data_IF_129604098005
#
_entry.id   IF_129604098005
#
_cell.length_a   1.000
_cell.length_b   1.000
_cell.length_c   1.000
_cell.angle_alpha   90.00
_cell.angle_beta   90.00
_cell.angle_gamma   90.00
#
_symmetry.space_group_name_H-M   'P 1'
#
loop_
_entity.id
_entity.type
_entity.pdbx_description
1 polymer ?
#
# COMPACT_ATOMS: atom_id res chain seq x y z
N UNK A 1 12.02 -0.85 2.76
CA UNK A 1 12.58 -0.81 4.46
C UNK A 1 13.13 1.10 4.09
N UNK A 2 14.07 0.51 3.22
CA UNK A 2 15.13 1.37 3.29
C UNK A 2 16.12 1.33 4.50
N UNK A 3 16.59 2.53 4.69
CA UNK A 3 17.77 2.44 6.16
C UNK A 3 16.83 1.73 7.46
N UNK A 4 15.59 1.52 7.30
CA UNK A 4 15.04 1.14 8.43
C UNK A 4 14.23 2.70 9.27
N UNK A 5 14.13 3.56 8.78
CA UNK A 5 13.58 5.06 9.18
C UNK A 5 12.38 4.96 10.45
N UNK A 6 11.35 3.84 9.94
CA UNK A 6 10.37 3.50 10.93
C UNK A 6 10.16 2.64 11.82
N UNK A 7 11.72 1.56 11.45
CA UNK A 7 11.84 0.91 12.25
C UNK A 7 11.67 0.95 14.11
N UNK A 8 12.09 2.22 14.53
CA UNK A 8 12.02 2.44 15.87
C UNK A 8 10.04 2.87 16.30
N UNK A 9 9.34 3.40 15.37
CA UNK A 9 7.59 3.72 15.30
C UNK A 9 6.93 2.46 15.64
N UNK A 10 7.75 1.26 15.33
CA UNK A 10 6.69 0.44 15.43
C UNK A 10 6.58 0.07 16.59
N UNK A 11 5.46 -0.66 17.22
CA UNK A 11 4.81 -0.91 18.64
C UNK A 11 5.88 -2.23 18.80
N UNK A 12 5.99 -2.29 19.84
CA UNK A 12 6.77 -3.52 20.48
C UNK A 12 6.33 -4.71 20.76
N UNK A 13 5.10 -4.87 20.73
CA UNK A 13 4.24 -6.15 20.56
C UNK A 13 3.51 -6.43 19.40
N UNK A 14 3.90 -5.92 17.96
CA UNK A 14 3.90 -6.15 16.88
C UNK A 14 5.14 -7.04 16.23
N UNK A 15 4.84 -7.68 15.51
CA UNK A 15 6.44 -8.54 14.76
C UNK A 15 6.17 -8.35 13.64
N UNK A 16 7.37 -7.10 13.07
CA UNK A 16 8.18 -6.40 11.78
C UNK A 16 8.44 -7.25 11.00
N UNK A 17 8.41 -7.69 9.55
CA UNK A 17 9.03 -8.42 8.57
C UNK A 17 9.15 -7.01 7.80
N UNK A 18 10.67 -6.35 7.35
CA UNK A 18 10.65 -5.73 6.72
C UNK A 18 11.19 -6.62 5.38
N UNK A 19 11.19 -5.99 4.28
CA UNK A 19 12.03 -6.28 2.94
C UNK A 19 12.53 -5.33 2.13
N UNK A 20 13.99 -5.10 1.64
CA UNK A 20 14.46 -4.47 0.88
C UNK A 20 15.36 -5.15 -0.50
N UNK A 21 15.28 -4.56 -1.94
CA UNK A 21 16.08 -5.20 -2.81
C UNK A 21 17.27 -4.70 -2.73
N UNK A 22 17.77 -3.90 -1.72
CA UNK A 22 19.24 -3.53 -1.82
C UNK A 22 19.94 -3.87 -0.21
N UNK A 23 20.92 -4.72 -0.48
CA UNK A 23 21.57 -5.38 0.66
C UNK A 23 22.29 -3.77 1.76
N UNK A 24 22.52 -3.23 1.43
CA UNK A 24 23.36 -2.05 1.89
C UNK A 24 22.22 -1.48 2.61
N UNK A 25 20.89 -1.26 2.20
CA UNK A 25 19.77 -0.51 2.71
C UNK A 25 19.18 -1.43 4.01
N UNK A 26 19.47 -2.94 3.90
CA UNK A 26 18.96 -4.04 5.10
C UNK A 26 20.13 -3.69 6.35
N UNK A 27 21.31 -3.79 5.51
CA UNK A 27 22.95 -3.67 6.76
C UNK A 27 22.71 -2.32 7.67
N UNK A 28 22.01 -1.51 6.86
CA UNK A 28 21.75 -0.49 8.07
C UNK A 28 20.61 -0.27 9.34
N UNK A 29 19.68 -1.14 7.96
CA UNK A 29 17.99 -1.70 8.93
C UNK A 29 18.55 -2.46 10.14
N UNK A 30 19.46 -3.74 9.68
CA UNK A 30 20.12 -3.91 11.44
C UNK A 30 21.02 -4.38 12.07
N UNK A 31 21.60 -3.18 11.59
CA UNK A 31 22.29 -1.82 12.82
C UNK A 31 21.31 -1.02 13.57
N UNK A 32 20.62 -0.89 12.94
CA UNK A 32 19.22 0.03 13.73
C UNK A 32 19.02 -0.39 14.44
N UNK A 33 18.25 -1.76 14.60
CA UNK A 33 17.72 -3.03 15.17
C UNK A 33 18.71 -3.11 16.26
N UNK A 34 19.97 -3.79 16.03
CA UNK A 34 20.94 -3.99 17.31
C UNK A 34 20.99 -2.80 18.46
N UNK A 35 20.82 -1.15 17.83
CA UNK A 35 21.15 0.11 18.50
C UNK A 35 19.46 0.28 19.59
N UNK A 36 18.71 -0.18 18.87
CA UNK A 36 17.48 0.05 19.56
C UNK A 36 17.03 -1.26 20.22
N UNK A 37 17.13 -2.25 20.29
CA UNK A 37 16.83 -3.27 21.11
C UNK A 37 15.95 -3.87 20.22
N UNK A 38 15.68 -4.12 19.14
CA UNK A 38 14.18 -3.93 18.24
C UNK A 38 14.26 -6.23 17.90
N UNK A 39 14.28 -6.62 18.65
CA UNK A 39 13.87 -7.81 18.85
C UNK A 39 12.61 -8.40 17.82
N UNK A 40 12.03 -7.63 17.84
CA UNK A 40 10.43 -7.95 17.44
C UNK A 40 10.21 -7.97 15.83
N UNK A 41 11.48 -7.32 15.47
CA UNK A 41 11.69 -7.17 13.22
C UNK A 41 12.87 -7.96 12.90
N UNK A 42 12.27 -8.59 12.13
CA UNK A 42 12.99 -9.26 11.00
C UNK A 42 13.37 -8.42 9.47
N UNK A 43 14.71 -8.54 8.92
CA UNK A 43 15.09 -7.74 7.85
C UNK A 43 15.19 -9.22 6.76
N UNK A 44 14.60 -9.02 5.84
CA UNK A 44 15.35 -9.84 4.40
C UNK A 44 14.84 -8.75 3.38
N UNK A 45 16.33 -9.54 2.25
CA UNK A 45 16.58 -9.17 0.99
C UNK A 45 15.00 -9.40 0.11
N UNK A 46 14.34 -8.77 -0.78
CA UNK A 46 13.47 -9.59 -1.60
C UNK A 46 12.80 -8.49 -2.10
N UNK A 47 12.06 -8.65 -3.67
CA UNK A 47 11.68 -7.69 -4.33
C UNK A 47 10.20 -7.44 -3.87
N UNK A 48 9.72 -6.07 -3.73
CA UNK A 48 8.66 -5.87 -3.38
C UNK A 48 7.76 -6.65 -4.54
N UNK A 49 7.69 -6.98 -5.53
CA UNK A 49 6.82 -7.02 -6.39
C UNK A 49 6.40 -8.70 -7.27
N UNK A 50 7.35 -9.49 -5.71
CA UNK A 50 7.75 -10.59 -6.02
C UNK A 50 7.94 -11.23 -4.48
N UNK A 51 7.23 -11.21 -3.72
CA UNK A 51 6.95 -11.36 -2.58
C UNK A 51 7.12 -13.10 -2.05
N UNK A 52 8.31 -13.50 -1.36
CA UNK A 52 8.43 -14.82 -0.95
C UNK A 52 7.70 -15.26 0.15
N UNK A 53 6.52 -14.37 0.66
CA UNK A 53 5.57 -14.95 1.82
C UNK A 53 4.13 -15.39 1.30
N UNK A 54 3.98 -16.51 2.02
CA UNK A 54 2.25 -16.57 1.93
C UNK A 54 1.55 -15.74 1.29
N UNK A 55 0.29 -16.02 0.96
CA UNK A 55 -0.88 -15.17 1.02
C UNK A 55 -1.50 -15.42 2.56
N UNK A 56 -2.20 -13.96 2.84
CA UNK A 56 -2.64 -13.72 4.32
C UNK A 56 -2.36 -14.08 5.44
N UNK A 57 -0.73 -13.75 5.23
CA UNK A 57 0.08 -13.67 6.68
C UNK A 57 0.10 -12.39 7.14
N UNK A 58 -0.29 -11.11 7.32
CA UNK A 58 0.13 -9.78 7.78
C UNK A 58 -1.05 -9.60 8.22
N UNK A 59 -1.58 -8.53 9.10
CA UNK A 59 -2.75 -8.13 9.34
C UNK A 59 -2.38 -6.73 9.09
N UNK A 60 -1.31 -6.00 8.80
CA UNK A 60 -1.08 -5.31 8.09
C UNK A 60 0.24 -4.92 7.30
N UNK A 61 0.17 -4.11 6.08
CA UNK A 61 1.40 -3.87 5.26
C UNK A 61 1.65 -2.57 5.00
N UNK A 62 2.50 -2.09 4.93
CA UNK A 62 2.91 -0.34 4.64
C UNK A 62 4.37 -0.72 3.61
N UNK A 63 4.14 0.01 2.78
CA UNK A 63 4.70 0.62 1.82
C UNK A 63 5.03 2.27 1.57
N UNK A 64 6.20 2.72 2.26
CA UNK A 64 6.63 4.32 2.55
C UNK A 64 7.65 4.18 1.63
N UNK A 65 7.54 5.59 0.83
CA UNK A 65 8.55 6.19 -0.31
C UNK A 65 8.63 5.23 -1.57
N UNK A 66 8.16 4.23 -1.66
CA UNK A 66 8.70 2.88 -2.49
C UNK A 66 8.00 2.77 -3.70
N UNK A 67 6.60 3.16 -3.96
CA UNK A 67 5.95 3.05 -4.92
C UNK A 67 6.34 3.81 -6.03
N UNK A 68 6.99 4.75 -5.89
CA UNK A 68 7.26 5.49 -6.83
C UNK A 68 8.73 5.33 -7.40
N UNK A 69 9.33 4.34 -6.98
CA UNK A 69 10.62 3.82 -6.99
C UNK A 69 10.52 2.58 -7.85
N UNK A 70 9.64 1.67 -7.67
CA UNK A 70 9.31 0.30 -8.23
C UNK A 70 9.31 0.66 -9.69
N UNK A 71 10.05 -0.44 -10.73
CA UNK A 71 9.21 -0.37 -11.67
C UNK A 71 7.77 -0.60 -12.40
N UNK A 72 7.27 -1.38 -11.42
CA UNK A 72 6.08 -1.61 -12.25
C UNK A 72 4.85 -1.74 -10.28
N UNK A 73 4.29 -0.46 -10.26
CA UNK A 73 3.67 -0.48 -8.72
C UNK A 73 2.03 -1.44 -8.88
N UNK A 74 1.89 -1.17 -9.73
CA UNK A 74 0.55 -2.09 -9.81
C UNK A 74 0.87 -3.74 -9.13
N UNK A 75 1.86 -4.00 -9.79
CA UNK A 75 2.45 -5.93 -9.35
C UNK A 75 2.90 -5.38 -8.01
N UNK A 76 3.36 -5.12 -7.94
CA UNK A 76 4.08 -4.46 -6.37
C UNK A 76 2.59 -4.55 -5.18
N UNK A 77 1.71 -3.50 -5.85
CA UNK A 77 0.02 -3.17 -5.09
C UNK A 77 -0.54 -4.45 -4.66
N UNK A 78 -0.24 -5.76 -5.84
CA UNK A 78 -1.54 -6.90 -6.23
C UNK A 78 0.15 -7.47 -5.31
N UNK A 79 1.00 -8.19 -4.68
CA UNK A 79 1.67 -8.66 -3.65
C UNK A 79 1.17 -8.13 -2.66
N UNK A 80 1.33 -6.95 -2.23
CA UNK A 80 0.54 -6.35 -1.15
C UNK A 80 -0.67 -6.83 -0.50
N UNK A 81 -1.54 -6.99 -1.69
CA UNK A 81 -3.12 -7.38 -1.52
C UNK A 81 -2.87 -8.82 -1.21
N UNK A 82 -2.32 -9.70 -1.74
CA UNK A 82 -2.10 -11.27 -1.70
C UNK A 82 -1.68 -11.30 -0.30
N UNK A 83 -0.49 -10.66 0.53
CA UNK A 83 -0.15 -11.60 1.51
C UNK A 83 -0.50 -10.27 2.71
N UNK A 84 -1.09 -9.75 2.69
CA UNK A 84 -2.07 -8.90 3.16
C UNK A 84 -3.50 -9.67 3.75
N UNK A 85 -3.73 -10.00 4.37
CA UNK A 85 -4.79 -10.64 5.25
C UNK A 85 -6.24 -10.36 4.37
N UNK A 86 -7.73 -10.86 3.98
CA UNK A 86 -8.83 -10.34 3.68
C UNK A 86 -8.73 -9.50 5.19
N UNK A 87 -9.74 -8.01 5.05
CA UNK A 87 -9.83 -7.30 6.23
C UNK A 87 -8.42 -6.30 6.61
N UNK A 88 -7.73 -6.90 6.35
CA UNK A 88 -6.19 -6.35 6.90
C UNK A 88 -6.00 -5.01 6.28
N UNK A 89 -5.22 -4.29 7.10
CA UNK A 89 -4.98 -2.69 6.61
C UNK A 89 -3.82 -3.17 5.63
N UNK A 90 -4.20 -1.78 4.54
CA UNK A 90 -2.68 -1.45 3.67
C UNK A 90 -2.38 0.49 3.70
N UNK A 91 -1.20 0.29 4.49
CA UNK A 91 -1.07 1.52 4.28
C UNK A 91 -0.16 2.04 2.94
N UNK A 92 -0.35 3.25 2.15
CA UNK A 92 0.98 4.10 1.25
C UNK A 92 1.59 5.39 2.00
N UNK A 93 2.47 5.35 2.00
CA UNK A 93 3.03 6.80 2.11
C UNK A 93 3.82 6.90 0.83
N UNK A 94 3.50 8.13 0.26
CA UNK A 94 3.84 8.35 -0.85
C UNK A 94 3.61 9.98 -1.40
N UNK A 95 3.96 10.70 -2.70
CA UNK A 95 3.60 11.50 -3.42
C UNK A 95 2.96 10.74 -4.18
N UNK A 96 1.44 11.05 -4.62
CA UNK A 96 0.67 11.29 -5.45
C UNK A 96 0.28 12.32 -6.36
N UNK A 97 0.63 12.37 -7.59
CA UNK A 97 -0.18 13.24 -8.49
C UNK A 97 -1.40 14.18 -8.31
N UNK A 98 -1.36 15.18 -8.53
CA UNK A 98 -2.24 15.94 -8.12
C UNK A 98 -3.05 16.42 -9.68
N UNK A 99 -4.30 15.82 -9.95
CA UNK A 99 -4.45 16.11 -11.50
C UNK A 99 -4.59 17.67 -11.58
N UNK A 100 -3.43 18.83 -11.76
CA UNK A 100 -3.45 20.22 -12.21
C UNK A 100 -3.36 19.92 -13.80
N UNK A 101 -4.05 20.27 -14.32
CA UNK A 101 -4.40 20.63 -15.90
C UNK A 101 -3.62 21.51 -16.32
N UNK A 102 -3.00 22.31 -15.15
CA UNK A 102 -1.69 23.38 -16.19
C UNK A 102 -0.40 22.81 -15.72
N UNK A 103 -0.06 22.00 -15.03
CA UNK A 103 0.35 20.92 -14.71
C UNK A 103 1.01 19.71 -16.23
N UNK A 104 0.22 19.54 -16.65
CA UNK A 104 0.19 18.35 -17.87
C UNK A 104 0.52 19.03 -18.77
N UNK A 105 0.25 20.35 -19.21
CA UNK A 105 0.61 21.50 -19.95
C UNK A 105 2.36 21.78 -20.30
N UNK A 106 2.75 21.94 -19.06
CA UNK A 106 4.00 22.07 -18.91
C UNK A 106 5.48 21.13 -18.47
N UNK A 107 4.96 19.77 -18.32
CA UNK A 107 5.59 18.14 -18.53
C UNK A 107 5.37 17.96 -19.88
N UNK A 108 4.44 18.34 -20.71
CA UNK A 108 4.59 17.92 -22.20
C UNK A 108 5.66 18.56 -22.77
N UNK A 109 5.85 19.56 -22.34
CA UNK A 109 7.12 20.18 -22.99
C UNK A 109 8.32 20.63 -22.61
N UNK A 110 8.63 19.54 -21.03
CA UNK A 110 9.73 19.38 -20.91
C UNK A 110 10.40 17.64 -20.94
N UNK A 111 9.85 17.34 -21.43
CA UNK A 111 8.90 15.63 -21.55
C UNK A 111 10.66 14.48 -21.85
N UNK A 112 11.56 15.19 -22.97
CA UNK A 112 12.42 14.56 -23.06
C UNK A 112 13.89 14.37 -22.00
N UNK A 113 13.64 15.58 -21.00
CA UNK A 113 14.67 15.71 -20.13
C UNK A 113 14.17 14.76 -19.11
N UNK A 114 13.09 14.83 -18.58
CA UNK A 114 13.08 14.47 -17.55
C UNK A 114 12.97 12.73 -17.31
N UNK A 115 12.81 11.81 -18.73
CA UNK A 115 12.63 10.58 -18.60
C UNK A 115 14.10 9.90 -18.57
N UNK A 116 15.21 10.27 -18.55
CA UNK A 116 16.42 9.95 -18.20
C UNK A 116 16.55 9.84 -16.30
N UNK A 117 15.62 10.12 -15.59
CA UNK A 117 16.06 10.52 -14.31
C UNK A 117 15.47 9.46 -13.40
N UNK A 118 15.04 8.50 -14.27
CA UNK A 118 13.98 7.19 -13.48
C UNK A 118 12.66 7.62 -12.36
N UNK A 119 12.67 8.86 -12.18
CA UNK A 119 11.58 9.34 -11.26
C UNK A 119 10.15 9.57 -12.09
N UNK A 120 9.37 8.67 -11.46
CA UNK A 120 8.06 8.55 -11.94
C UNK A 120 7.20 9.98 -11.07
N UNK A 121 6.74 10.81 -11.67
CA UNK A 121 6.30 11.78 -10.83
C UNK A 121 4.95 11.30 -11.24
N UNK A 122 4.39 10.40 -11.83
CA UNK A 122 2.70 10.33 -12.27
C UNK A 122 2.11 9.54 -12.13
N UNK A 123 2.62 9.07 -10.86
CA UNK A 123 1.59 7.95 -9.67
C UNK A 123 0.17 8.62 -9.38
N UNK A 124 -0.52 8.10 -9.96
CA UNK A 124 -1.97 8.08 -10.47
C UNK A 124 -3.00 7.10 -9.16
N UNK A 125 -2.95 7.33 -8.07
CA UNK A 125 -3.73 6.69 -7.10
C UNK A 125 -4.54 6.10 -7.36
N UNK A 126 -5.61 6.63 -7.80
CA UNK A 126 -7.02 6.13 -8.48
C UNK A 126 -7.24 4.92 -9.29
N UNK A 127 -5.77 5.07 -10.42
CA UNK A 127 -5.68 4.18 -11.28
C UNK A 127 -4.64 2.92 -10.63
N UNK A 128 -3.91 2.99 -9.90
CA UNK A 128 -3.23 2.44 -8.79
C UNK A 128 -4.08 1.26 -8.12
N UNK A 129 -5.29 1.83 -7.27
CA UNK A 129 -5.77 1.15 -6.34
C UNK A 129 -7.50 0.48 -7.78
N UNK A 130 -7.57 1.33 -8.90
CA UNK A 130 -8.52 0.17 -9.42
C UNK A 130 -8.14 -1.50 -9.84
N UNK A 131 -9.73 -1.65 -9.52
CA UNK A 131 -9.50 -3.60 -9.73
C UNK A 131 -8.80 -4.06 -8.88
N UNK A 132 -7.97 -3.90 -7.64
CA UNK A 132 -6.99 -4.00 -6.85
C UNK A 132 -7.72 -4.97 -5.74
N UNK A 133 -9.27 -4.81 -4.94
CA UNK A 133 -9.71 -5.27 -4.66
C UNK A 133 -9.04 -4.21 -2.64
N UNK A 134 -8.93 -3.21 -2.94
CA UNK A 134 -8.72 -2.36 -1.57
C UNK A 134 -9.48 -1.28 -1.96
N UNK A 135 -9.76 -1.15 -0.40
CA UNK A 135 -11.34 -0.05 0.16
C UNK A 135 -10.68 1.24 0.24
N UNK A 136 -10.52 2.09 0.24
CA UNK A 136 -9.77 3.48 0.79
C UNK A 136 -10.59 3.76 1.58
N UNK A 137 -10.16 4.05 3.27
CA UNK A 137 -10.56 4.15 4.13
C UNK A 137 -10.02 5.75 4.89
N UNK A 138 -8.55 5.91 4.39
CA UNK A 138 -8.19 7.36 4.68
C UNK A 138 -7.31 8.07 3.50
N UNK A 139 -7.63 9.09 3.45
CA UNK A 139 -6.50 9.51 2.12
C UNK A 139 -6.44 10.93 3.49
N UNK A 140 -4.79 11.43 3.52
CA UNK A 140 -4.60 12.52 4.22
C UNK A 140 -2.84 13.49 3.28
N UNK A 141 -3.10 14.46 3.49
CA UNK A 141 -1.89 15.06 2.91
C UNK A 141 -1.07 15.38 4.16
N UNK A 142 0.23 15.08 4.59
CA UNK A 142 1.21 15.05 5.75
C UNK A 142 2.40 15.84 5.56
N UNK A 143 2.24 17.12 4.28
CA UNK A 143 3.26 17.52 4.29
C UNK A 143 2.79 19.33 4.40
N UNK A 144 3.17 20.22 5.13
CA UNK A 144 2.43 21.45 4.45
C UNK A 144 2.21 21.90 3.07
N UNK A 145 3.12 21.34 2.02
CA UNK A 145 2.77 21.36 0.85
C UNK A 145 1.95 20.70 -0.42
N UNK A 146 1.54 19.49 0.52
CA UNK A 146 0.71 18.42 0.18
C UNK A 146 1.49 17.82 -1.17
N UNK A 147 2.89 17.79 -0.53
CA UNK A 147 3.83 16.73 -1.67
C UNK A 147 3.51 15.30 -1.12
N UNK A 148 3.29 14.87 -0.08
CA UNK A 148 3.22 13.82 0.69
C UNK A 148 1.94 12.88 0.97
N UNK A 149 1.45 11.93 0.42
CA UNK A 149 0.10 11.45 1.15
C UNK A 149 0.09 10.61 2.11
N UNK A 150 -0.51 9.89 3.02
CA UNK A 150 -0.61 9.04 3.72
C UNK A 150 -2.09 8.41 3.20
N UNK A 151 -1.92 7.30 2.36
CA UNK A 151 -3.91 6.63 1.98
C UNK A 151 -3.42 5.06 2.76
N UNK A 152 -4.34 5.31 3.88
CA UNK A 152 -4.83 3.62 4.25
C UNK A 152 -6.34 3.16 3.40
N UNK A 153 -6.09 1.63 3.42
CA UNK A 153 -6.92 1.02 2.78
C UNK A 153 -7.35 -0.27 3.59
N UNK A 154 -8.67 -0.67 3.78
CA UNK A 154 -8.82 -1.97 3.70
C UNK A 154 -8.69 -2.81 2.92
N UNK A 155 -8.33 -4.41 2.66
CA UNK A 155 -7.76 -4.95 1.83
C UNK A 155 -9.49 -5.73 1.86
N UNK A 156 -9.88 -5.30 0.79
CA UNK A 156 -11.24 -6.33 0.33
C UNK A 156 -11.92 -7.12 -0.96
N UNK A 157 -10.63 -8.24 -1.06
CA UNK A 157 -10.40 -8.85 -1.95
C UNK A 157 -10.88 -10.28 -1.71
N UNK A 158 -11.54 -10.28 -0.81
CA UNK A 158 -12.84 -11.34 -0.80
C UNK A 158 -14.09 -11.30 -0.64
N UNK A 159 -14.21 -9.84 -0.56
CA UNK A 159 -15.23 -8.88 -0.54
C UNK A 159 -16.30 -8.65 -2.04
N UNK A 160 -15.17 -9.24 -3.29
CA UNK A 160 -15.97 -8.78 -4.53
C UNK A 160 -16.43 -10.21 -4.81
N UNK A 161 -16.63 -11.50 -4.39
CA UNK A 161 -17.10 -12.65 -4.09
C UNK A 161 -18.28 -12.95 -3.25
N UNK A 162 -18.39 -11.87 -2.69
CA UNK A 162 -19.54 -12.43 -1.96
C UNK A 162 -20.69 -11.66 -2.55
N UNK A 163 -22.06 -12.72 -2.84
CA UNK A 163 -23.00 -12.22 -4.03
C UNK A 163 -23.51 -10.79 -3.24
N UNK A 164 -23.77 -9.63 -4.00
CA UNK A 164 -24.64 -8.83 -3.39
C UNK A 164 -25.72 -9.08 -2.58
N UNK A 165 -25.47 -8.68 -0.89
CA UNK A 165 -26.74 -8.55 -0.41
C UNK A 165 -27.66 -7.89 -1.18
N UNK A 166 -28.84 -9.21 -1.32
CA UNK A 166 -30.24 -8.89 -1.85
C UNK A 166 -30.96 -8.79 -0.92
N UNK A 167 -31.78 -7.35 -0.93
CA UNK A 167 -32.34 -6.55 0.05
C UNK A 167 -34.24 -7.28 0.00
N UNK A 168 -34.06 -7.40 -1.77
CA UNK A 168 -35.15 -8.15 -2.07
C UNK A 168 -35.59 -9.36 -1.43
N UNK A 169 -34.98 -10.03 -0.91
CA UNK A 169 -35.04 -11.40 -0.43
C UNK A 169 -35.44 -11.33 0.75
N UNK A 170 -35.70 -10.41 1.56
CA UNK A 170 -35.81 -10.66 3.14
C UNK A 170 -37.26 -9.78 3.09
N UNK A 171 -37.92 -9.25 1.87
CA UNK A 171 -38.94 -8.60 1.95
C UNK A 171 -40.15 -9.69 1.97
N UNK A 172 -39.69 -10.92 0.93
CA UNK A 172 -41.13 -12.42 0.69
C UNK A 172 -40.68 -12.92 2.01
N UNK A 173 -39.72 -13.14 2.72
CA UNK A 173 -39.99 -14.20 4.36
C UNK A 173 -40.76 -13.19 5.31
N UNK A 174 -40.67 -11.47 5.17
CA UNK A 174 -41.35 -11.11 5.88
C UNK A 174 -42.70 -10.74 5.86
N UNK A 175 -43.33 -10.99 4.53
CA UNK A 175 -44.87 -10.96 3.96
C UNK A 175 -45.13 -12.15 4.19
N UNK A 176 -44.39 -13.66 3.92
CA UNK A 176 -45.25 -14.71 4.75
C UNK A 176 -44.94 -15.08 5.68
N UNK A 177 -44.46 -14.68 6.45
CA UNK A 177 -44.67 -14.64 8.11
C UNK A 177 -45.73 -13.44 8.48
N UNK A 178 -46.10 -12.79 7.75
CA UNK A 178 -47.66 -12.03 8.27
C UNK A 178 -48.73 -12.03 7.89
N UNK A 179 -48.87 -13.55 6.79
CA UNK A 179 -49.88 -14.11 6.05
C UNK A 179 -50.80 -15.13 6.68
N UNK A 180 -49.91 -15.45 7.95
CA UNK A 180 -50.25 -17.03 8.41
C UNK A 180 -50.25 -16.72 9.75
#
# INVERSE_FOLDING_TARGET
MGTGLFLPLYPRWCQVAGIDLCEKMLEKGREKIRRHGLAHARLARMDASAMEFEADRFDAVLAAYVMSAVPDPRRTLREMVRVCKPGGTIVLLNHFHAKHPLAARIERWLSPLCRKIGFRSDLDLENLIEGSGLRVTLRRKVSPFGYWTIVRCVNAKDETEREPYNEGANQEIATAAAAG
#
